data_IF_110191167186
#
_entry.id   IF_110191167186
#
_cell.length_a   1.000
_cell.length_b   1.000
_cell.length_c   1.000
_cell.angle_alpha   90.00
_cell.angle_beta   90.00
_cell.angle_gamma   90.00
#
_symmetry.space_group_name_H-M   'P 1'
#
loop_
_entity.id
_entity.type
_entity.pdbx_description
1 polymer ?
#
# COMPACT_ATOMS: atom_id res chain seq x y z
N UNK A 1 -21.50 6.63 22.94
CA UNK A 1 -20.01 7.84 23.01
C UNK A 1 -19.18 6.72 23.59
N UNK A 2 -19.04 5.35 23.63
CA UNK A 2 -17.61 4.53 23.13
C UNK A 2 -17.54 3.67 22.01
N UNK A 3 -16.58 4.35 21.44
CA UNK A 3 -16.47 3.12 20.44
C UNK A 3 -15.04 2.68 20.92
N UNK A 4 -14.88 1.66 21.57
CA UNK A 4 -13.50 0.61 21.64
C UNK A 4 -13.12 0.23 20.67
N UNK A 5 -12.27 1.00 20.02
CA UNK A 5 -11.06 -0.04 19.31
C UNK A 5 -10.64 -1.21 18.94
N UNK A 6 -11.18 -2.42 18.26
CA UNK A 6 -11.18 -3.83 18.79
C UNK A 6 -10.01 -3.72 18.00
N UNK A 7 -8.51 -3.85 18.51
CA UNK A 7 -6.77 -4.28 17.71
C UNK A 7 -7.05 -5.81 18.58
N UNK A 8 -7.82 -6.58 17.42
CA UNK A 8 -7.56 -7.85 17.75
C UNK A 8 -5.76 -8.45 17.65
N UNK A 9 -5.38 -8.53 19.06
CA UNK A 9 -4.04 -9.26 19.33
C UNK A 9 -4.55 -10.56 19.20
N UNK A 10 -3.58 -11.35 17.85
CA UNK A 10 -3.37 -12.96 18.05
C UNK A 10 -2.05 -13.14 18.48
N UNK A 11 -1.27 -13.49 19.39
CA UNK A 11 -0.15 -13.98 19.95
C UNK A 11 -0.81 -15.23 19.90
N UNK A 12 0.31 -16.02 19.49
CA UNK A 12 0.60 -17.28 19.43
C UNK A 12 2.16 -17.93 19.42
N UNK A 13 2.68 -18.28 20.25
CA UNK A 13 3.52 -19.42 20.62
C UNK A 13 4.33 -19.88 19.57
N UNK A 14 5.71 -19.89 20.18
CA UNK A 14 7.08 -20.79 19.65
C UNK A 14 6.47 -22.19 19.27
N UNK A 15 7.01 -23.00 18.48
CA UNK A 15 7.45 -24.53 18.82
C UNK A 15 8.62 -24.30 17.64
N UNK A 16 9.84 -24.73 17.97
CA UNK A 16 11.18 -25.14 17.76
C UNK A 16 11.46 -26.80 17.03
N UNK A 17 11.44 -26.33 15.43
CA UNK A 17 12.29 -28.24 15.16
C UNK A 17 13.69 -27.12 14.28
N UNK A 18 14.43 -28.22 14.71
CA UNK A 18 15.82 -28.54 14.35
C UNK A 18 16.15 -29.30 12.83
N UNK A 19 16.87 -28.24 11.83
CA UNK A 19 16.73 -29.34 10.52
C UNK A 19 18.39 -28.98 10.39
N UNK A 20 19.10 -29.37 10.03
CA UNK A 20 20.76 -29.73 9.84
C UNK A 20 20.62 -29.16 8.07
N UNK A 21 22.44 -28.82 8.34
CA UNK A 21 23.11 -28.26 7.12
C UNK A 21 23.07 -29.24 5.91
N UNK A 22 23.73 -28.90 4.65
CA UNK A 22 24.31 -29.47 3.74
C UNK A 22 24.14 -29.31 2.26
N UNK A 23 24.22 -28.46 1.73
CA UNK A 23 25.32 -28.28 0.34
C UNK A 23 24.96 -28.75 -0.92
N UNK A 24 25.21 -29.01 -2.55
CA UNK A 24 25.56 -27.16 -2.66
C UNK A 24 24.62 -27.29 -3.97
N UNK A 25 24.78 -26.15 -5.13
CA UNK A 25 24.91 -25.99 -6.60
C UNK A 25 25.76 -26.12 -7.49
N UNK A 26 24.90 -26.19 -8.48
CA UNK A 26 25.73 -26.17 -10.19
C UNK A 26 25.52 -25.04 -11.00
N UNK A 27 27.14 -23.93 -10.76
CA UNK A 27 26.98 -23.44 -12.21
C UNK A 27 26.02 -23.32 -13.85
N UNK A 28 26.08 -22.18 -13.55
CA UNK A 28 25.86 -21.17 -15.00
C UNK A 28 25.80 -21.66 -16.36
N UNK A 29 25.00 -21.48 -16.95
CA UNK A 29 24.75 -21.54 -18.68
C UNK A 29 24.42 -19.86 -18.97
N UNK A 30 24.88 -19.18 -19.84
CA UNK A 30 24.52 -18.58 -20.76
C UNK A 30 24.05 -18.24 -21.81
N UNK A 31 22.80 -18.26 -22.14
CA UNK A 31 22.06 -17.58 -23.60
C UNK A 31 21.35 -17.03 -24.26
N UNK A 32 21.15 -16.18 -24.83
CA UNK A 32 20.38 -15.43 -26.05
C UNK A 32 18.88 -14.91 -25.89
N UNK A 33 19.00 -13.75 -25.60
CA UNK A 33 17.18 -12.57 -25.64
C UNK A 33 16.66 -13.31 -27.14
N UNK A 34 15.77 -14.47 -27.36
CA UNK A 34 14.99 -14.37 -28.23
C UNK A 34 13.81 -15.08 -27.93
N UNK A 35 13.15 -15.50 -26.52
CA UNK A 35 12.32 -16.51 -26.48
C UNK A 35 11.28 -15.84 -25.33
N UNK A 36 11.21 -14.33 -25.23
CA UNK A 36 10.78 -14.27 -23.97
C UNK A 36 8.97 -14.19 -24.05
N UNK A 37 8.18 -14.13 -25.39
CA UNK A 37 6.94 -13.86 -25.01
C UNK A 37 6.58 -15.48 -24.92
N UNK A 38 6.84 -16.83 -24.90
CA UNK A 38 6.62 -18.21 -25.19
C UNK A 38 7.03 -18.67 -23.61
N UNK A 39 8.00 -17.63 -22.83
CA UNK A 39 7.87 -17.98 -21.38
C UNK A 39 6.85 -17.65 -20.69
N UNK A 40 6.62 -16.51 -20.96
CA UNK A 40 4.97 -15.74 -20.57
C UNK A 40 3.50 -16.68 -21.07
N UNK A 41 3.34 -17.38 -21.52
CA UNK A 41 2.62 -18.35 -21.89
C UNK A 41 2.88 -19.35 -20.86
N UNK A 42 4.36 -20.52 -21.17
CA UNK A 42 4.63 -21.25 -20.01
C UNK A 42 3.92 -20.85 -18.52
N UNK A 43 4.65 -19.90 -18.00
CA UNK A 43 4.00 -19.48 -16.48
C UNK A 43 2.71 -19.08 -16.20
N UNK A 44 1.89 -18.64 -16.95
CA UNK A 44 0.66 -18.49 -17.61
C UNK A 44 -0.41 -19.81 -17.31
N UNK A 45 0.10 -21.41 -18.06
CA UNK A 45 -0.18 -22.61 -17.45
C UNK A 45 0.33 -23.67 -16.94
N UNK A 46 1.64 -23.36 -16.30
CA UNK A 46 1.94 -23.60 -15.48
C UNK A 46 1.81 -23.17 -14.15
N UNK A 47 0.45 -22.26 -13.97
CA UNK A 47 -0.10 -21.78 -12.46
C UNK A 47 -1.39 -22.94 -12.15
N UNK A 48 -1.07 -23.73 -11.28
CA UNK A 48 -2.19 -24.95 -10.65
C UNK A 48 -2.73 -23.89 -9.82
N UNK A 49 -4.22 -24.23 -10.08
CA UNK A 49 -5.32 -23.58 -10.30
C UNK A 49 -6.20 -24.15 -9.22
N UNK A 50 -5.37 -25.46 -8.47
CA UNK A 50 -6.02 -26.05 -7.24
C UNK A 50 -5.97 -25.52 -6.30
N UNK A 51 -7.10 -24.71 -5.64
CA UNK A 51 -7.44 -24.83 -4.55
C UNK A 51 -6.49 -24.56 -3.14
N UNK A 52 -5.67 -23.35 -3.04
CA UNK A 52 -5.26 -23.02 -1.52
C UNK A 52 -6.39 -21.66 -0.99
N UNK A 53 -7.14 -22.45 -0.20
CA UNK A 53 -7.92 -21.73 0.55
C UNK A 53 -7.12 -20.44 1.16
N UNK A 54 -7.63 -19.70 0.58
CA UNK A 54 -7.66 -18.23 0.92
C UNK A 54 -9.04 -18.15 1.59
N UNK A 55 -9.18 -17.66 2.87
CA UNK A 55 -10.15 -17.57 3.68
C UNK A 55 -10.69 -16.24 2.77
N UNK A 56 -11.46 -15.90 2.14
CA UNK A 56 -11.86 -14.26 1.75
C UNK A 56 -12.53 -14.11 2.67
N UNK A 57 -12.15 -12.59 3.17
CA UNK A 57 -12.58 -11.64 3.57
C UNK A 57 -13.34 -11.36 2.90
N UNK A 58 -14.46 -11.86 2.81
CA UNK A 58 -16.15 -11.30 2.36
C UNK A 58 -16.04 -9.89 3.10
N UNK A 59 -16.14 -8.78 2.29
CA UNK A 59 -17.08 -7.45 3.26
C UNK A 59 -18.43 -7.74 3.83
N UNK A 60 -18.20 -8.52 5.03
CA UNK A 60 -19.41 -8.58 5.62
C UNK A 60 -20.53 -7.57 6.50
N UNK A 61 -19.49 -6.62 6.46
CA UNK A 61 -20.35 -5.23 6.70
C UNK A 61 -20.22 -4.02 5.92
N UNK A 62 -21.38 -3.88 5.43
CA UNK A 62 -21.65 -2.81 5.00
C UNK A 62 -21.16 -1.37 5.17
N UNK A 63 -21.07 -1.33 6.35
CA UNK A 63 -20.31 -0.12 6.98
C UNK A 63 -19.25 -0.06 6.87
N UNK A 64 -18.44 -0.76 6.58
CA UNK A 64 -16.97 -1.02 6.29
C UNK A 64 -16.69 -0.20 4.86
N UNK A 65 -17.92 -0.77 4.04
CA UNK A 65 -17.83 -0.39 2.92
C UNK A 65 -17.76 0.88 2.02
N UNK A 66 -19.15 1.63 3.10
CA UNK A 66 -19.53 3.15 3.19
C UNK A 66 -18.15 3.72 3.34
N UNK A 67 -17.45 3.55 4.53
CA UNK A 67 -16.72 4.00 4.87
C UNK A 67 -15.22 4.22 4.26
N UNK A 68 -15.57 3.22 3.54
CA UNK A 68 -14.84 3.39 2.29
C UNK A 68 -14.98 4.06 1.29
N UNK A 69 -15.82 4.14 0.83
CA UNK A 69 -16.25 5.09 0.03
C UNK A 69 -16.53 6.40 0.03
N UNK A 70 -16.73 6.78 1.51
CA UNK A 70 -16.53 7.61 2.15
C UNK A 70 -14.95 8.52 1.89
N UNK A 71 -14.09 8.01 2.66
CA UNK A 71 -12.57 8.57 2.33
C UNK A 71 -12.04 8.15 1.09
N UNK A 72 -12.28 7.43 0.29
CA UNK A 72 -12.20 7.18 -0.92
C UNK A 72 -12.58 8.81 -2.13
N UNK A 73 -13.57 8.86 -2.01
CA UNK A 73 -14.15 9.98 -2.55
C UNK A 73 -13.50 11.31 -2.15
N UNK A 74 -13.41 11.56 -0.96
CA UNK A 74 -12.95 12.79 0.37
C UNK A 74 -11.62 13.09 -0.73
N UNK A 75 -10.54 11.74 -0.52
CA UNK A 75 -9.13 11.94 -1.24
C UNK A 75 -9.47 12.09 -2.58
N UNK A 76 -10.17 11.96 -3.45
CA UNK A 76 -10.64 12.10 -4.88
C UNK A 76 -10.92 13.52 -4.83
N UNK A 77 -11.40 14.12 -4.64
CA UNK A 77 -12.38 15.40 -4.08
C UNK A 77 -11.21 16.56 -3.92
N UNK A 78 -10.27 16.10 -2.98
CA UNK A 78 -9.92 16.98 -2.17
C UNK A 78 -7.92 16.53 -2.28
N UNK A 79 -7.25 15.51 -3.20
CA UNK A 79 -6.81 15.37 -3.58
C UNK A 79 -6.22 16.47 -4.63
N UNK A 80 -4.34 16.70 -4.97
CA UNK A 80 -4.21 18.18 -5.58
C UNK A 80 -3.61 17.32 -7.57
N UNK A 81 -4.20 17.45 -7.95
CA UNK A 81 -3.82 16.93 -9.71
C UNK A 81 -2.16 16.70 -9.75
N UNK A 82 -1.54 16.84 -8.81
CA UNK A 82 -0.05 15.93 -8.82
C UNK A 82 0.39 14.34 -8.61
N UNK A 83 -0.97 14.38 -7.89
CA UNK A 83 -0.68 12.79 -7.27
C UNK A 83 -1.70 11.95 -9.28
N UNK A 84 -1.11 11.60 -9.74
CA UNK A 84 -1.14 11.36 -11.36
C UNK A 84 -3.05 11.05 -11.64
N UNK A 85 -3.13 12.33 -11.95
CA UNK A 85 -4.33 12.56 -12.78
C UNK A 85 -5.28 11.23 -12.48
N UNK A 86 -6.59 11.48 -11.47
CA UNK A 86 -7.72 10.84 -11.25
C UNK A 86 -8.82 11.13 -12.42
N UNK A 87 -8.50 12.33 -12.73
CA UNK A 87 -9.36 12.83 -14.06
C UNK A 87 -9.35 12.19 -15.35
N UNK A 88 -8.14 11.64 -15.54
CA UNK A 88 -7.86 10.73 -16.73
C UNK A 88 -8.58 9.50 -17.03
N UNK A 89 -9.07 8.51 -16.10
CA UNK A 89 -9.71 7.52 -16.00
C UNK A 89 -11.56 7.50 -15.52
N UNK A 90 -12.06 8.46 -15.13
CA UNK A 90 -13.08 8.46 -14.85
C UNK A 90 -14.42 8.09 -15.94
N UNK A 91 -14.17 8.02 -17.09
CA UNK A 91 -14.83 6.91 -18.37
C UNK A 91 -14.75 5.78 -17.70
N UNK A 92 -13.18 4.83 -17.87
CA UNK A 92 -12.73 3.47 -17.93
C UNK A 92 -13.67 3.45 -16.43
N UNK A 93 -13.21 3.33 -15.12
CA UNK A 93 -13.51 3.53 -13.97
C UNK A 93 -14.94 3.03 -13.91
N UNK A 94 -16.29 4.26 -14.55
CA UNK A 94 -17.42 4.25 -14.41
C UNK A 94 -18.12 2.92 -15.58
N UNK A 95 -17.34 2.48 -16.41
CA UNK A 95 -17.81 1.30 -17.20
C UNK A 95 -17.45 0.06 -16.45
N UNK A 96 -15.70 0.07 -16.18
CA UNK A 96 -15.36 -1.14 -15.82
C UNK A 96 -16.19 -1.60 -14.35
N UNK A 97 -16.21 -0.78 -13.33
CA UNK A 97 -17.02 -1.14 -12.40
C UNK A 97 -18.29 -1.17 -12.40
N UNK A 98 -18.69 -1.34 -13.78
CA UNK A 98 -20.60 -2.14 -13.91
C UNK A 98 -20.71 -3.17 -14.52
N UNK A 99 -19.52 -3.61 -15.14
CA UNK A 99 -19.10 -4.88 -15.93
C UNK A 99 -19.12 -6.13 -14.85
N UNK A 100 -20.73 -7.22 -15.24
CA UNK A 100 -20.28 -8.46 -14.57
C UNK A 100 -19.59 -9.41 -14.82
N UNK A 101 -19.01 -10.17 -14.53
CA UNK A 101 -18.26 -11.40 -15.08
C UNK A 101 -19.19 -12.87 -14.64
N UNK A 102 -20.19 -12.52 -14.26
CA UNK A 102 -21.19 -13.79 -13.86
C UNK A 102 -21.75 -14.14 -15.40
N UNK A 103 -22.07 -13.28 -16.63
CA UNK A 103 -22.39 -13.50 -18.05
C UNK A 103 -21.29 -14.19 -18.80
N UNK A 104 -19.87 -14.43 -18.50
CA UNK A 104 -18.93 -14.75 -19.11
C UNK A 104 -18.37 -16.13 -18.63
N UNK A 105 -18.50 -16.99 -19.38
CA UNK A 105 -17.86 -18.69 -19.24
C UNK A 105 -16.85 -18.85 -19.25
N UNK A 106 -15.56 -17.81 -19.70
CA UNK A 106 -14.23 -17.06 -20.13
C UNK A 106 -13.99 -16.21 -20.20
N UNK A 107 -12.68 -16.48 -18.97
CA UNK A 107 -11.99 -14.95 -18.90
C UNK A 107 -11.13 -14.61 -19.88
N UNK A 108 -11.03 -14.79 -21.03
CA UNK A 108 -10.65 -14.30 -22.31
C UNK A 108 -11.91 -13.53 -23.11
N UNK A 109 -13.27 -14.27 -23.06
CA UNK A 109 -14.06 -13.21 -23.55
C UNK A 109 -14.56 -12.28 -22.82
N UNK A 110 -14.59 -12.42 -21.45
CA UNK A 110 -14.41 -11.26 -20.35
C UNK A 110 -13.47 -10.49 -20.40
N UNK A 111 -12.07 -10.37 -20.61
CA UNK A 111 -11.39 -9.38 -20.60
C UNK A 111 -11.66 -8.79 -22.25
N UNK A 112 -11.81 -9.33 -22.83
CA UNK A 112 -11.67 -8.84 -24.55
C UNK A 112 -12.96 -7.78 -24.45
N UNK A 113 -14.16 -8.72 -24.15
CA UNK A 113 -15.28 -7.57 -23.81
C UNK A 113 -14.85 -5.89 -22.67
N UNK A 114 -14.21 -6.40 -21.51
CA UNK A 114 -14.42 -5.29 -20.75
C UNK A 114 -12.87 -4.33 -21.09
N UNK A 115 -12.07 -4.45 -22.19
CA UNK A 115 -11.10 -3.94 -22.93
C UNK A 115 -11.51 -3.58 -24.33
N UNK A 116 -12.71 -3.82 -24.98
CA UNK A 116 -12.97 -3.74 -26.29
C UNK A 116 -13.26 -2.04 -26.57
N UNK A 117 -13.70 -1.27 -25.53
CA UNK A 117 -13.48 0.31 -25.76
C UNK A 117 -12.74 1.09 -25.85
N UNK A 118 -11.44 0.23 -25.13
CA UNK A 118 -10.19 1.34 -25.29
C UNK A 118 -9.14 1.15 -25.95
N UNK A 119 -8.69 1.73 -26.54
CA UNK A 119 -7.64 1.36 -27.57
C UNK A 119 -6.59 1.42 -26.91
N UNK A 120 -6.02 2.45 -25.57
CA UNK A 120 -4.86 2.66 -24.75
C UNK A 120 -4.37 1.37 -23.93
N UNK A 121 -3.16 1.32 -24.33
CA UNK A 121 -2.99 -0.03 -22.99
C UNK A 121 -3.14 0.45 -21.71
N UNK A 122 -2.89 2.17 -21.44
CA UNK A 122 -2.96 2.33 -19.92
C UNK A 122 -4.27 2.41 -19.55
N UNK A 123 -5.48 2.71 -20.33
CA UNK A 123 -6.84 2.56 -20.10
C UNK A 123 -7.06 1.29 -20.11
N UNK A 124 -6.87 0.51 -21.06
CA UNK A 124 -6.92 -1.41 -20.42
C UNK A 124 -6.38 -1.99 -19.44
N UNK A 125 -5.25 -1.26 -19.08
CA UNK A 125 -4.78 -2.26 -17.53
C UNK A 125 -5.76 -1.11 -16.83
N UNK A 126 -6.00 0.23 -16.49
CA UNK A 126 -6.59 0.43 -15.64
C UNK A 126 -8.37 -0.06 -15.85
N UNK A 127 -9.09 -0.57 -17.08
CA UNK A 127 -10.05 -1.22 -16.97
C UNK A 127 -9.94 -2.82 -15.73
N UNK A 128 -8.90 -3.08 -15.84
CA UNK A 128 -8.77 -4.58 -15.74
C UNK A 128 -8.19 -4.35 -14.18
N UNK A 129 -7.35 -2.98 -13.87
CA UNK A 129 -7.07 -2.81 -12.24
C UNK A 129 -8.50 -2.46 -11.49
N UNK A 130 -9.25 -1.67 -12.05
CA UNK A 130 -10.47 -0.69 -11.28
C UNK A 130 -11.69 -1.94 -11.55
N UNK A 131 -11.40 -3.01 -12.22
CA UNK A 131 -12.79 -3.82 -12.17
C UNK A 131 -12.32 -4.93 -10.93
N UNK A 132 -11.04 -5.57 -11.03
CA UNK A 132 -10.65 -6.23 -9.90
C UNK A 132 -10.67 -5.17 -8.52
N UNK A 133 -10.63 -4.18 -8.27
CA UNK A 133 -10.83 -3.26 -7.16
C UNK A 133 -12.23 -3.78 -6.78
N UNK A 134 -12.91 -3.23 -7.45
CA UNK A 134 -14.50 -2.76 -6.63
C UNK A 134 -15.26 -4.32 -7.22
N UNK A 135 -15.01 -5.19 -7.97
CA UNK A 135 -16.27 -6.63 -8.08
C UNK A 135 -15.29 -8.07 -7.89
N UNK A 136 -14.32 -8.31 -7.12
CA UNK A 136 -13.40 -9.18 -6.77
C UNK A 136 -14.10 -9.97 -6.09
N UNK A 137 -14.85 -9.47 -5.01
CA UNK A 137 -15.90 -10.45 -4.17
C UNK A 137 -17.26 -10.06 -4.32
N UNK A 138 -17.79 -9.58 -5.47
CA UNK A 138 -19.07 -9.60 -5.78
C UNK A 138 -19.32 -10.63 -6.97
N UNK A 139 -18.29 -11.28 -6.98
CA UNK A 139 -18.33 -12.59 -7.67
C UNK A 139 -17.64 -14.10 -7.51
N UNK A 140 -18.24 -15.17 -7.12
CA UNK A 140 -17.54 -16.25 -6.95
C UNK A 140 -17.24 -16.90 -7.94
N UNK A 141 -16.88 -16.26 -9.57
CA UNK A 141 -15.93 -16.75 -10.42
C UNK A 141 -14.84 -16.57 -10.38
N UNK A 142 -14.18 -15.78 -9.43
CA UNK A 142 -12.55 -15.29 -9.45
C UNK A 142 -11.83 -15.80 -7.93
N UNK A 143 -12.21 -17.21 -7.73
CA UNK A 143 -11.33 -17.54 -6.29
C UNK A 143 -9.78 -17.99 -6.39
N UNK A 144 -8.91 -17.10 -7.66
CA UNK A 144 -7.61 -16.76 -7.51
C UNK A 144 -6.92 -15.51 -7.38
N UNK A 145 -5.90 -15.96 -6.66
CA UNK A 145 -5.66 -14.40 -5.44
C UNK A 145 -5.02 -13.01 -6.94
N UNK A 146 -5.77 -11.78 -6.24
CA UNK A 146 -5.88 -10.65 -7.45
C UNK A 146 -4.71 -10.33 -8.21
N UNK A 147 -3.11 -10.72 -7.43
CA UNK A 147 -2.22 -10.13 -8.43
C UNK A 147 -2.07 -11.38 -9.55
N UNK A 148 -2.64 -12.73 -9.56
CA UNK A 148 -2.27 -13.78 -10.31
C UNK A 148 -3.72 -13.54 -11.76
N UNK A 149 -4.69 -12.83 -10.88
CA UNK A 149 -5.63 -12.66 -12.17
C UNK A 149 -5.47 -11.30 -13.00
N UNK A 150 -4.73 -10.44 -12.26
CA UNK A 150 -3.65 -9.17 -12.76
C UNK A 150 -2.95 -9.70 -14.13
N UNK A 151 -2.07 -10.76 -13.33
CA UNK A 151 -1.01 -11.04 -14.68
C UNK A 151 -1.63 -11.73 -15.95
N UNK A 152 -3.00 -12.41 -15.48
CA UNK A 152 -3.32 -13.30 -16.73
C UNK A 152 -4.16 -12.47 -17.44
N UNK A 153 -4.93 -11.40 -17.09
CA UNK A 153 -5.45 -10.53 -17.90
C UNK A 153 -4.65 -9.86 -18.67
N UNK A 154 -3.53 -9.13 -17.96
CA UNK A 154 -2.88 -8.57 -18.90
C UNK A 154 -2.21 -9.01 -19.93
N UNK A 155 -1.90 -10.77 -19.60
CA UNK A 155 -1.05 -11.27 -20.78
C UNK A 155 -2.16 -11.60 -22.22
N UNK A 156 -4.06 -11.25 -21.95
CA UNK A 156 -4.78 -11.46 -22.63
C UNK A 156 -4.63 -10.23 -23.60
N UNK A 157 -4.28 -9.03 -23.49
CA UNK A 157 -4.68 -8.32 -23.48
C UNK A 157 -3.49 -7.35 -24.50
N UNK A 158 -2.06 -8.29 -24.13
CA UNK A 158 -0.55 -7.70 -24.72
C UNK A 158 0.11 -6.65 -23.35
N UNK A 159 -0.33 -7.30 -22.40
CA UNK A 159 0.59 -5.92 -21.58
C UNK A 159 1.48 -6.94 -20.64
N UNK A 160 2.77 -6.88 -20.86
CA UNK A 160 3.56 -7.63 -20.14
C UNK A 160 3.34 -7.02 -18.43
N UNK A 161 3.60 -7.91 -17.64
CA UNK A 161 3.25 -8.07 -16.10
C UNK A 161 4.11 -9.03 -15.39
N UNK A 162 4.81 -8.33 -14.40
CA UNK A 162 5.42 -9.23 -13.71
C UNK A 162 5.42 -9.51 -12.38
N UNK A 163 4.94 -10.66 -11.42
CA UNK A 163 4.86 -10.94 -10.33
C UNK A 163 5.74 -10.36 -9.09
N UNK A 164 5.79 -8.89 -8.52
CA UNK A 164 6.66 -8.39 -7.54
C UNK A 164 6.72 -8.81 -6.27
N UNK A 165 7.63 -9.89 -5.65
CA UNK A 165 7.54 -10.50 -4.17
C UNK A 165 8.39 -9.31 -3.01
N UNK A 166 8.01 -9.28 -2.41
CA UNK A 166 8.99 -8.02 -0.61
C UNK A 166 8.01 -8.07 0.27
N UNK A 167 8.80 -6.66 0.71
CA UNK A 167 7.67 -6.44 2.04
C UNK A 167 6.70 -5.41 1.99
N UNK A 168 5.57 -5.06 2.53
CA UNK A 168 4.60 -4.51 2.65
C UNK A 168 4.82 -3.70 3.98
N UNK A 169 4.77 -2.18 4.31
CA UNK A 169 4.22 -1.75 5.46
C UNK A 169 2.98 -1.58 6.12
N UNK A 170 2.02 -2.77 6.59
CA UNK A 170 0.82 -3.58 6.61
C UNK A 170 0.60 -2.49 7.93
N UNK A 171 -1.22 -2.67 8.69
CA UNK A 171 -1.86 -1.90 9.33
C UNK A 171 -0.94 -2.49 11.20
N UNK A 172 -0.03 -3.27 11.22
CA UNK A 172 0.56 -3.45 11.76
C UNK A 172 2.31 -3.55 11.78
N UNK A 173 2.83 -2.39 11.41
CA UNK A 173 4.17 -2.15 10.79
C UNK A 173 4.38 -0.38 12.19
N UNK A 174 5.05 -0.58 12.69
CA UNK A 174 5.70 0.10 13.51
C UNK A 174 6.89 0.84 12.86
N UNK A 175 7.73 1.77 12.84
CA UNK A 175 8.88 2.16 11.96
C UNK A 175 9.97 1.65 12.84
N UNK A 176 11.64 1.17 12.76
CA UNK A 176 12.62 0.63 13.09
C UNK A 176 11.78 -1.07 13.88
N UNK A 177 10.57 -1.38 13.23
CA UNK A 177 10.10 -3.30 13.47
C UNK A 177 11.47 -3.84 12.75
N UNK A 178 11.55 -5.00 12.98
CA UNK A 178 12.22 -5.90 11.94
C UNK A 178 11.27 -6.19 11.20
N UNK A 179 11.63 -6.62 9.93
CA UNK A 179 10.84 -7.27 8.62
C UNK A 179 10.80 -8.65 9.33
N UNK A 180 9.36 -9.22 8.83
CA UNK A 180 9.16 -11.01 9.08
C UNK A 180 8.17 -11.17 8.42
N UNK A 181 7.72 -12.72 8.37
CA UNK A 181 7.11 -13.44 7.23
C UNK A 181 5.89 -12.65 7.44
N UNK A 182 4.99 -11.87 8.14
CA UNK A 182 3.55 -11.04 8.56
C UNK A 182 4.00 -10.24 7.54
N UNK A 183 4.70 -9.46 7.62
CA UNK A 183 5.06 -8.50 6.29
C UNK A 183 5.39 -8.34 4.32
N UNK A 184 5.50 -10.00 4.28
CA UNK A 184 5.62 -10.35 3.39
C UNK A 184 4.26 -9.88 2.27
N UNK A 185 4.20 -9.89 0.87
CA UNK A 185 3.37 -9.22 0.21
C UNK A 185 4.16 -9.26 -1.44
N UNK A 186 2.72 -9.20 -2.00
CA UNK A 186 3.31 -9.53 -3.50
C UNK A 186 1.93 -8.50 -4.19
N UNK A 187 2.80 -7.83 -4.91
CA UNK A 187 2.34 -6.58 -6.02
C UNK A 187 2.38 -7.08 -7.76
N UNK A 188 2.27 -5.94 -8.89
CA UNK A 188 2.57 -6.44 -10.37
C UNK A 188 3.51 -5.06 -10.77
N UNK A 189 4.28 -5.68 -11.13
CA UNK A 189 5.09 -4.58 -12.49
C UNK A 189 4.56 -5.00 -13.62
N UNK A 190 3.78 -3.93 -14.74
CA UNK A 190 3.43 -3.89 -15.93
C UNK A 190 4.23 -2.95 -16.47
N UNK A 191 4.83 -3.13 -17.82
CA UNK A 191 5.12 -2.44 -18.73
C UNK A 191 4.38 -2.30 -20.32
N UNK A 192 3.75 -1.34 -20.24
CA UNK A 192 3.74 -0.68 -21.68
C UNK A 192 4.19 0.46 -22.25
N UNK A 193 4.17 0.37 -23.79
CA UNK A 193 4.90 2.26 -24.18
C UNK A 193 5.61 2.09 -23.94
N UNK A 194 6.89 1.64 -23.75
CA UNK A 194 8.16 2.13 -23.10
C UNK A 194 7.93 2.46 -21.15
N UNK A 195 6.48 2.68 -20.87
CA UNK A 195 6.56 2.83 -19.24
C UNK A 195 6.79 1.53 -18.57
N UNK A 196 7.24 1.62 -17.28
CA UNK A 196 6.86 0.53 -15.99
C UNK A 196 6.35 1.17 -14.81
N UNK A 197 5.43 0.97 -14.33
CA UNK A 197 4.51 0.84 -13.13
C UNK A 197 4.26 -0.13 -12.50
N UNK A 198 4.26 0.37 -11.07
CA UNK A 198 4.12 -0.39 -10.43
C UNK A 198 2.75 -0.50 -10.04
N UNK A 199 1.85 -1.59 -9.42
CA UNK A 199 0.37 -1.94 -9.44
C UNK A 199 0.30 -2.82 -8.28
N UNK A 200 -0.87 -2.23 -7.24
CA UNK A 200 -1.12 -3.62 -6.13
C UNK A 200 -2.43 -3.41 -6.08
N UNK A 201 -3.24 -4.45 -6.53
CA UNK A 201 -4.64 -4.57 -6.49
C UNK A 201 -4.94 -4.96 -5.18
N UNK A 202 -4.13 -5.80 -4.62
CA UNK A 202 -4.36 -6.74 -3.02
C UNK A 202 -4.50 -5.43 -2.00
N UNK A 203 -3.46 -4.30 -1.80
CA UNK A 203 -3.33 -3.48 -0.83
C UNK A 203 -4.65 -2.27 -1.00
N UNK A 204 -5.07 -2.12 -2.17
CA UNK A 204 -5.95 -0.87 -3.10
C UNK A 204 -7.42 -1.90 -2.66
N UNK A 205 -7.57 -2.80 -2.53
CA UNK A 205 -8.92 -3.49 -2.04
C UNK A 205 -8.50 -3.10 -0.81
N UNK A 206 -8.03 -3.81 0.12
CA UNK A 206 -8.09 -3.53 1.75
C UNK A 206 -8.05 -2.29 2.44
N UNK A 207 -7.38 -1.41 2.00
CA UNK A 207 -7.09 0.12 2.28
C UNK A 207 -7.88 1.02 1.85
N UNK A 208 -8.35 1.43 2.54
CA UNK A 208 -10.03 2.52 2.35
C UNK A 208 -8.86 4.10 2.02
N UNK A 209 -8.09 3.77 1.87
CA UNK A 209 -7.04 5.09 1.20
C UNK A 209 -6.25 4.30 0.39
N UNK A 210 -7.20 5.32 -1.10
CA UNK A 210 -6.43 5.53 -2.49
C UNK A 210 -6.37 4.25 -3.06
N UNK A 211 -7.43 3.59 -3.63
CA UNK A 211 -7.74 2.76 -4.43
C UNK A 211 -6.76 3.74 -5.94
N UNK A 212 -6.74 4.94 -6.01
CA UNK A 212 -5.67 5.19 -7.05
C UNK A 212 -4.58 5.45 -6.69
N UNK A 213 -3.52 5.70 -5.68
CA UNK A 213 -2.52 5.62 -5.37
C UNK A 213 -2.17 4.11 -5.39
N UNK A 214 -2.57 3.06 -5.66
CA UNK A 214 -2.13 1.66 -6.15
C UNK A 214 -1.76 1.51 -7.43
N UNK A 215 -2.18 2.39 -7.89
CA UNK A 215 -2.30 2.15 -9.47
C UNK A 215 -1.61 3.13 -10.19
N UNK A 216 -0.09 2.42 -11.11
CA UNK A 216 1.02 3.07 -11.78
C UNK A 216 1.52 4.06 -10.22
N UNK A 217 1.50 3.88 -9.14
CA UNK A 217 2.30 4.36 -8.32
C UNK A 217 3.51 5.16 -8.40
N UNK A 218 3.83 6.40 -8.11
CA UNK A 218 5.17 6.97 -8.54
C UNK A 218 6.48 5.98 -7.62
N UNK A 219 7.56 5.35 -8.01
CA UNK A 219 8.06 4.66 -7.65
C UNK A 219 8.70 4.99 -5.88
N UNK A 220 9.06 6.71 -6.30
CA UNK A 220 9.32 7.46 -4.74
C UNK A 220 8.53 7.55 -3.59
N UNK A 221 7.23 7.22 -4.19
CA UNK A 221 5.55 7.19 -2.97
C UNK A 221 5.71 5.69 -2.67
N UNK A 222 6.12 4.68 -3.62
CA UNK A 222 5.60 3.21 -3.35
C UNK A 222 6.89 2.56 -2.67
N UNK A 223 7.50 2.92 -2.46
CA UNK A 223 9.34 2.46 -1.96
C UNK A 223 9.07 3.00 -0.48
N UNK A 224 8.26 3.66 0.19
CA UNK A 224 8.08 3.85 1.28
C UNK A 224 7.09 2.84 1.94
N UNK A 225 6.23 2.40 1.61
CA UNK A 225 5.45 1.30 2.21
C UNK A 225 5.55 0.18 1.27
N UNK A 226 6.38 0.10 0.33
CA UNK A 226 6.75 -1.67 -0.81
C UNK A 226 8.37 -1.46 -0.47
N UNK A 227 8.75 -2.55 -0.34
CA UNK A 227 10.42 -2.83 -0.68
C UNK A 227 10.30 -4.33 -1.28
N UNK A 228 10.75 -4.54 -2.70
CA UNK A 228 10.90 -5.68 -3.32
C UNK A 228 12.22 -6.26 -2.56
N UNK A 229 11.98 -7.58 -3.29
CA UNK A 229 12.91 -8.45 -2.68
C UNK A 229 14.47 -8.39 -4.17
N UNK A 230 14.04 -8.06 -5.33
CA UNK A 230 14.55 -7.59 -6.08
C UNK A 230 14.67 -5.66 -6.14
N UNK A 231 16.16 -5.46 -6.49
CA UNK A 231 16.52 -4.15 -6.25
C UNK A 231 16.12 -3.65 -7.57
N UNK A 232 15.87 -3.92 -8.66
CA UNK A 232 15.62 -3.56 -10.29
C UNK A 232 14.50 -3.43 -10.19
N UNK A 233 13.19 -3.75 -9.26
CA UNK A 233 11.74 -3.82 -9.19
C UNK A 233 11.30 -2.48 -8.19
N UNK A 234 12.51 -2.13 -7.77
CA UNK A 234 12.58 -0.58 -6.72
C UNK A 234 12.18 0.44 -8.16
N UNK A 235 12.41 0.66 -8.86
CA UNK A 235 12.67 1.53 -10.10
C UNK A 235 13.17 3.01 -10.07
N UNK A 236 13.60 3.30 -8.65
CA UNK A 236 14.43 4.31 -8.58
C UNK A 236 15.56 4.44 -8.97
N UNK A 237 16.21 6.03 -9.22
CA UNK A 237 18.01 6.11 -9.36
C UNK A 237 18.82 5.31 -8.35
N UNK A 238 17.89 6.04 -7.00
CA UNK A 238 18.58 5.81 -5.89
C UNK A 238 17.91 4.75 -4.96
N UNK A 239 18.75 3.84 -4.84
CA UNK A 239 18.05 2.41 -4.63
C UNK A 239 17.91 2.49 -2.98
N UNK A 240 17.21 1.73 -2.21
CA UNK A 240 17.27 1.46 -0.84
C UNK A 240 17.61 0.31 -0.32
N UNK A 241 17.60 -0.13 0.79
CA UNK A 241 17.75 -1.36 1.54
C UNK A 241 16.50 -1.58 2.97
N UNK A 242 16.63 -2.66 2.90
CA UNK A 242 15.78 -2.91 4.18
C UNK A 242 16.09 -2.28 5.60
N UNK A 243 17.47 -2.33 5.70
CA UNK A 243 17.44 -0.90 6.81
C UNK A 243 16.55 0.32 6.99
N UNK A 244 17.04 0.99 6.04
CA UNK A 244 16.11 2.29 5.12
C UNK A 244 14.87 2.25 5.36
N UNK A 245 14.57 1.65 4.53
CA UNK A 245 13.27 1.31 4.78
C UNK A 245 12.44 1.19 5.71
N UNK A 246 12.97 -0.07 6.77
CA UNK A 246 12.37 -0.38 7.90
C UNK A 246 12.44 0.47 9.22
N UNK A 247 13.06 1.62 8.84
CA UNK A 247 13.80 3.05 9.48
C UNK A 247 12.97 4.17 8.67
N UNK A 248 12.66 4.14 8.02
CA UNK A 248 11.17 5.24 7.45
C UNK A 248 10.30 5.26 8.18
N UNK A 249 9.81 6.34 7.56
CA UNK A 249 8.24 6.70 7.99
C UNK A 249 7.30 5.73 7.72
N UNK A 250 6.32 5.40 8.37
CA UNK A 250 5.15 5.08 8.02
C UNK A 250 4.37 5.62 7.34
N UNK A 251 3.74 5.57 6.24
CA UNK A 251 2.96 6.49 5.48
C UNK A 251 1.75 6.03 4.87
N UNK A 252 0.37 6.66 4.48
CA UNK A 252 -0.81 6.06 3.78
C UNK A 252 -0.61 7.17 2.59
N UNK A 253 -1.93 6.48 1.47
CA UNK A 253 -2.18 7.26 0.44
C UNK A 253 -2.66 8.74 0.46
N UNK A 254 -2.84 9.28 1.89
CA UNK A 254 -3.30 10.37 2.09
C UNK A 254 -2.24 11.11 2.44
N UNK A 255 -1.15 11.15 2.85
CA UNK A 255 0.06 11.90 2.26
C UNK A 255 0.65 12.51 1.10
N UNK A 256 0.41 11.66 0.43
CA UNK A 256 0.43 12.13 -1.68
C UNK A 256 -0.71 12.26 -2.09
N UNK A 257 -2.13 11.62 -1.59
CA UNK A 257 -2.51 12.78 -2.36
C UNK A 257 -3.23 13.99 -2.02
N UNK A 258 -2.99 14.28 -0.58
CA UNK A 258 -2.86 15.35 0.00
C UNK A 258 -1.62 16.47 -0.35
N UNK A 259 -0.69 16.18 -0.91
CA UNK A 259 0.58 16.80 -0.76
C UNK A 259 0.85 17.08 0.40
N UNK A 260 0.98 16.43 1.27
CA UNK A 260 1.29 17.08 2.84
C UNK A 260 3.08 16.19 2.93
N UNK A 261 3.79 17.36 3.03
CA UNK A 261 5.44 17.56 2.77
C UNK A 261 5.62 17.63 4.48
N UNK A 262 6.68 17.05 4.51
CA UNK A 262 7.26 16.72 5.83
C UNK A 262 8.31 17.46 5.75
N UNK A 263 8.55 18.30 6.61
CA UNK A 263 9.49 19.49 7.19
C UNK A 263 10.31 19.54 7.66
N UNK A 264 10.55 18.65 8.89
CA UNK A 264 11.35 17.85 9.73
C UNK A 264 10.26 17.30 10.66
N UNK A 265 10.91 15.25 10.90
CA UNK A 265 12.40 15.60 10.66
C UNK A 265 12.62 15.48 9.30
N UNK A 266 13.90 15.55 8.31
CA UNK A 266 14.13 14.92 7.19
C UNK A 266 13.20 14.10 6.49
N UNK A 267 12.64 14.65 5.52
CA UNK A 267 11.49 13.33 4.53
C UNK A 267 12.02 12.42 4.72
N UNK A 268 11.06 11.12 5.35
CA UNK A 268 11.54 10.08 4.92
C UNK A 268 11.73 8.97 6.15
N UNK A 269 12.38 10.13 7.46
CA UNK A 269 12.34 9.57 8.42
C UNK A 269 11.50 8.97 9.51
N UNK A 270 11.26 7.42 9.75
CA UNK A 270 10.38 7.47 10.39
C UNK A 270 10.57 7.04 11.65
N UNK A 271 11.77 6.54 12.30
CA UNK A 271 12.38 5.97 13.58
C UNK A 271 13.58 7.38 13.72
N UNK A 272 13.03 7.83 15.65
CA UNK A 272 13.86 8.79 15.62
C UNK A 272 13.92 8.23 17.12
N UNK A 273 15.08 8.97 17.36
CA UNK A 273 16.38 7.93 18.78
C UNK A 273 16.35 10.12 19.43
N UNK A 274 15.88 10.13 20.79
CA UNK A 274 16.16 11.24 21.55
C UNK A 274 16.50 11.34 23.38
N UNK A 275 17.44 11.64 23.22
CA UNK A 275 18.14 11.88 24.83
C UNK A 275 17.63 12.86 26.12
N UNK A 276 16.59 13.50 24.96
CA UNK A 276 15.59 14.50 25.95
C UNK A 276 14.75 14.95 26.98
N UNK A 277 13.71 14.19 25.48
CA UNK A 277 12.38 13.40 25.72
C UNK A 277 11.99 14.90 24.64
N UNK A 278 12.63 15.82 24.20
CA UNK A 278 12.19 16.71 22.99
C UNK A 278 12.21 16.52 21.67
N UNK A 279 11.38 16.83 20.68
CA UNK A 279 11.38 16.41 19.92
C UNK A 279 10.05 17.44 18.74
N UNK A 280 10.31 17.57 17.38
CA UNK A 280 9.23 18.54 16.66
C UNK A 280 8.89 17.93 15.85
N UNK A 281 7.83 17.40 14.72
CA UNK A 281 7.16 17.16 13.54
C UNK A 281 6.77 18.73 12.87
N UNK A 282 7.31 18.78 11.73
CA UNK A 282 6.76 20.06 10.92
C UNK A 282 6.47 19.56 9.71
N UNK A 283 5.09 19.87 9.40
CA UNK A 283 4.72 19.48 8.28
C UNK A 283 3.83 20.89 7.21
N UNK A 284 3.98 20.81 6.15
CA UNK A 284 3.23 21.47 5.53
C UNK A 284 1.91 20.97 4.82
N UNK A 285 0.63 21.66 4.98
CA UNK A 285 -0.65 21.45 5.06
C UNK A 285 -1.66 22.07 4.37
N UNK A 286 -1.53 22.12 2.89
CA UNK A 286 -2.06 23.39 2.51
C UNK A 286 -3.64 23.01 2.72
N UNK A 287 -4.21 23.61 2.75
CA UNK A 287 -5.92 23.91 3.46
C UNK A 287 -6.86 22.57 3.96
N UNK A 288 -6.06 22.21 4.82
CA UNK A 288 -6.32 20.75 5.63
C UNK A 288 -5.55 20.99 6.73
N UNK A 289 -6.51 20.68 7.92
CA UNK A 289 -6.43 20.56 9.22
C UNK A 289 -5.82 19.22 9.74
N UNK A 290 -4.46 19.21 9.99
CA UNK A 290 -3.95 18.01 10.73
C UNK A 290 -4.08 17.82 12.36
N UNK A 291 -3.86 16.81 13.05
CA UNK A 291 -4.22 16.50 14.16
C UNK A 291 -3.41 15.45 14.35
N UNK A 292 -3.38 15.07 15.75
CA UNK A 292 -2.26 13.69 15.73
C UNK A 292 -2.15 12.76 17.53
N UNK A 293 -2.20 11.94 17.31
CA UNK A 293 -2.49 10.63 17.83
C UNK A 293 -0.89 9.95 18.40
N UNK A 294 -1.00 10.47 19.79
CA UNK A 294 0.43 10.13 20.82
C UNK A 294 -0.07 8.51 21.65
N UNK A 295 0.76 7.55 21.51
CA UNK A 295 0.80 6.07 21.93
C UNK A 295 2.04 5.80 22.54
N UNK A 296 1.85 5.24 23.78
CA UNK A 296 2.73 4.89 24.19
C UNK A 296 2.58 3.33 24.90
N UNK A 297 3.23 2.39 23.61
CA UNK A 297 3.33 0.48 24.09
C UNK A 297 4.32 0.44 25.06
N UNK A 298 3.00 0.10 26.16
CA UNK A 298 4.01 -1.12 27.29
C UNK A 298 3.54 -2.36 27.89
N UNK A 299 3.72 -2.97 28.86
CA UNK A 299 3.46 -4.00 28.90
C UNK A 299 2.01 -4.77 28.85
N UNK A 300 0.92 -3.81 29.40
CA UNK A 300 -0.33 -3.69 29.35
C UNK A 300 -1.36 -3.15 28.02
N UNK A 301 -0.64 -3.08 27.36
CA UNK A 301 -0.79 -2.66 25.92
C UNK A 301 -0.63 -1.02 26.27
N UNK A 302 -1.54 -0.57 24.65
CA UNK A 302 -1.32 1.24 24.59
C UNK A 302 -1.99 1.84 25.27
N UNK A 303 -1.40 3.34 25.49
CA UNK A 303 -1.77 4.08 26.66
C UNK A 303 -1.55 5.42 25.78
N UNK A 304 -2.75 5.91 25.05
CA UNK A 304 -2.87 7.26 24.55
C UNK A 304 -2.66 8.66 25.63
N UNK A 305 -1.20 9.51 25.02
CA UNK A 305 -0.90 10.41 26.09
C UNK A 305 -0.67 11.61 25.21
N UNK A 306 -2.09 11.84 24.21
CA UNK A 306 -1.94 13.30 23.58
C UNK A 306 -1.37 14.57 24.47
N UNK A 307 -1.76 14.54 25.65
CA UNK A 307 -1.29 15.57 26.65
C UNK A 307 0.60 16.09 26.52
N UNK A 308 1.04 15.12 26.27
CA UNK A 308 2.83 15.92 25.70
C UNK A 308 2.74 16.41 24.22
N UNK A 309 1.68 16.79 23.58
CA UNK A 309 1.91 17.04 22.04
C UNK A 309 1.61 18.38 22.02
N UNK A 310 1.93 19.56 21.97
CA UNK A 310 1.84 20.85 21.74
C UNK A 310 1.61 20.70 20.20
N UNK A 311 0.25 21.17 19.62
CA UNK A 311 -0.07 21.58 18.62
C UNK A 311 -0.07 23.07 18.38
N UNK A 312 0.86 23.36 17.01
CA UNK A 312 0.78 24.94 16.75
C UNK A 312 0.83 25.16 14.80
N UNK A 313 0.14 26.17 14.51
CA UNK A 313 -0.06 26.32 13.17
C UNK A 313 0.41 28.00 13.23
N UNK A 314 2.14 27.63 12.28
CA UNK A 314 2.52 29.13 11.62
C UNK A 314 1.56 29.53 10.48
N UNK A 315 1.37 30.78 10.79
CA UNK A 315 0.31 31.09 9.93
C UNK A 315 1.50 31.85 8.47
N UNK A 316 2.83 31.79 8.62
CA UNK A 316 3.28 32.91 7.50
C UNK A 316 3.70 31.93 6.61
N UNK A 317 3.92 30.42 7.17
CA UNK A 317 4.26 29.43 5.90
C UNK A 317 2.85 27.52 5.70
N UNK A 318 2.01 28.43 6.16
CA UNK A 318 0.93 26.89 6.48
C UNK A 318 1.59 25.34 6.88
N UNK A 319 2.73 25.84 8.01
CA UNK A 319 3.35 25.11 8.78
C UNK A 319 2.41 24.32 9.59
N UNK A 320 2.38 23.16 9.87
CA UNK A 320 1.91 22.43 11.66
C UNK A 320 2.58 21.87 12.23
N UNK A 321 2.87 22.16 13.48
CA UNK A 321 3.82 22.13 14.15
C UNK A 321 3.50 20.98 15.21
N UNK A 322 4.12 20.29 15.29
CA UNK A 322 3.65 18.57 16.65
C UNK A 322 5.04 18.95 17.52
N UNK A 323 5.03 19.52 18.97
CA UNK A 323 6.15 19.50 19.63
C UNK A 323 5.98 18.75 20.66
N UNK A 324 6.18 17.56 21.01
CA UNK A 324 6.58 16.82 22.35
C UNK A 324 7.58 16.88 23.47
N UNK A 325 7.10 16.67 24.29
CA UNK A 325 7.84 16.65 25.55
C UNK A 325 7.38 15.72 26.65
N UNK A 326 8.02 14.33 26.02
CA UNK A 326 7.76 13.03 26.31
C UNK A 326 8.40 12.71 27.99
N UNK A 327 7.41 12.39 28.95
CA UNK A 327 7.29 12.19 30.20
C UNK A 327 8.83 11.11 31.11
N UNK A 328 8.90 10.65 30.06
CA UNK A 328 9.96 9.34 30.22
C UNK A 328 10.44 8.67 29.36
N UNK A 329 11.56 7.87 29.88
CA UNK A 329 12.21 7.34 28.83
C UNK A 329 11.66 5.82 28.51
N UNK A 330 11.21 5.57 27.15
CA UNK A 330 10.32 4.88 26.77
C UNK A 330 10.06 4.74 24.99
N UNK A 331 9.52 4.17 24.47
CA UNK A 331 9.11 3.90 23.38
C UNK A 331 7.88 4.83 23.10
N UNK A 332 7.34 5.60 22.55
CA UNK A 332 6.53 6.52 21.71
C UNK A 332 5.82 6.22 19.74
N UNK A 333 4.97 5.68 19.42
CA UNK A 333 4.47 6.19 18.63
C UNK A 333 3.13 7.11 18.34
N UNK A 334 4.03 8.05 17.91
CA UNK A 334 3.16 9.56 17.11
C UNK A 334 2.51 9.18 15.76
N UNK A 335 0.93 9.43 15.59
CA UNK A 335 0.51 9.42 14.08
C UNK A 335 -0.14 10.35 13.88
N UNK A 336 -0.05 11.19 12.86
CA UNK A 336 -0.55 12.18 12.25
C UNK A 336 -1.44 11.89 11.20
N UNK A 337 -2.61 12.03 11.51
CA UNK A 337 -4.02 12.35 10.77
C UNK A 337 -4.19 13.63 10.64
N UNK A 338 -5.46 13.84 8.89
CA UNK A 338 -5.83 14.98 8.62
C UNK A 338 -7.77 14.48 9.50
N UNK A 339 -7.91 15.45 9.85
CA UNK A 339 -9.07 15.46 10.83
C UNK A 339 -9.87 16.64 10.23
N UNK A 340 -10.71 16.39 9.48
CA UNK A 340 -11.94 17.54 8.72
C UNK A 340 -13.27 16.75 8.88
N UNK A 341 -13.92 17.73 9.50
CA UNK A 341 -15.55 17.26 9.46
C UNK A 341 -15.27 15.88 9.90
N UNK A 342 -16.26 14.50 9.25
CA UNK A 342 -16.20 13.66 10.01
C UNK A 342 -15.05 12.27 9.03
N UNK A 343 -14.24 12.88 8.83
CA UNK A 343 -13.63 11.96 7.92
C UNK A 343 -11.99 12.24 8.81
N UNK A 344 -11.56 10.59 9.22
CA UNK A 344 -10.03 10.94 9.70
C UNK A 344 -9.30 9.69 8.55
N UNK A 345 -7.99 10.51 8.01
CA UNK A 345 -7.08 9.62 7.45
C UNK A 345 -5.81 9.49 8.24
N UNK A 346 -5.04 8.98 8.65
CA UNK A 346 -4.01 8.44 8.91
C UNK A 346 -3.20 8.89 7.91
N UNK A 347 -1.92 9.91 7.66
CA UNK A 347 -1.22 11.06 7.03
C UNK A 347 0.27 9.91 7.21
N UNK A 348 0.72 9.63 8.39
CA UNK A 348 2.37 9.03 8.53
C UNK A 348 2.26 9.01 10.01
N UNK A 349 3.31 7.89 10.19
CA UNK A 349 3.38 7.70 11.67
C UNK A 349 5.22 7.44 12.25
N UNK A 350 5.33 7.97 13.22
CA UNK A 350 6.82 7.54 14.06
C UNK A 350 6.95 6.98 15.16
N UNK A 351 8.06 6.47 15.22
CA UNK A 351 8.34 5.60 16.10
C UNK A 351 9.31 7.10 17.43
N UNK A 352 9.08 7.11 18.54
CA UNK A 352 10.40 8.03 19.34
C UNK A 352 10.66 7.16 20.04
N UNK A 353 11.93 6.80 20.15
CA UNK A 353 12.55 6.33 21.08
C UNK A 353 13.38 7.09 22.06
N UNK A 354 12.65 7.45 23.05
CA UNK A 354 13.29 8.41 24.18
C UNK A 354 14.17 6.99 25.20
N UNK A 355 15.42 7.24 25.31
CA UNK A 355 16.60 6.93 25.85
C UNK A 355 17.31 7.41 27.23
#
# INVERSE_FOLDING_TARGET
MHFSTAIRLVYNFFFTSTMNADTPRPSSASSSRSGRPERIKRLVNEIDLSDEDDEGDAWEDDKFFEEYLRKSNYLRRRGTQESNSLSDYESVDNFSTTVSCCSYRSIEKFVKDLTSSFSLKKDKIRAIYSWLVHNYNRVDCCRIRRELTLLKMCSLVNIQCEIVHGYRKSENFIPGDKLNELYRHQWNLVTFDDINGLIDVKTAFSEPYGIDYFFLTKPENLIISHLPDKVEHQLLANKINEEKFRNSIRSWPAKFALSIKTLAPMDGVGFIQTKTGKFSVKLRARRHSLSSTLVVIGLHGEKRVDEYVDHRISNIEEEEVFDLVLPAKTRYILTIVVQEEDVQLPVQQYTIDYQ
#
